data_IF_083531248107
#
_entry.id   IF_083531248107
#
_cell.length_a   1.000
_cell.length_b   1.000
_cell.length_c   1.000
_cell.angle_alpha   90.00
_cell.angle_beta   90.00
_cell.angle_gamma   90.00
#
_symmetry.space_group_name_H-M   'P 1'
#
loop_
_entity.id
_entity.type
_entity.pdbx_description
1 polymer ?
#
# COMPACT_ATOMS: atom_id res chain seq x y z
N UNK A 1 4.08 2.80 8.69
CA UNK A 1 3.95 3.70 7.21
C UNK A 1 5.13 3.36 6.82
N UNK A 2 5.97 3.65 6.89
CA UNK A 2 7.73 3.13 6.62
C UNK A 2 7.66 1.70 6.04
N UNK A 3 7.29 0.78 6.69
CA UNK A 3 7.58 -0.90 6.22
C UNK A 3 6.80 -1.22 5.14
N UNK A 4 5.38 -0.71 5.71
CA UNK A 4 4.25 -0.59 4.93
C UNK A 4 3.99 -0.29 3.36
N UNK A 5 5.32 0.66 3.31
CA UNK A 5 5.09 1.83 2.09
C UNK A 5 6.34 0.58 1.18
N UNK A 6 7.12 0.00 2.08
CA UNK A 6 8.64 0.01 1.23
C UNK A 6 8.66 -2.21 0.74
N UNK A 7 7.37 -2.88 1.73
CA UNK A 7 6.56 -3.50 1.22
C UNK A 7 6.25 -3.54 -0.06
N UNK A 8 4.88 -2.61 -0.45
CA UNK A 8 4.03 -2.13 -1.37
C UNK A 8 5.10 -1.74 -2.55
N UNK A 9 6.17 -1.34 -2.35
CA UNK A 9 7.41 -1.38 -3.48
C UNK A 9 7.40 -2.10 -3.83
N UNK A 10 8.39 -3.29 -2.58
CA UNK A 10 8.72 -4.71 -3.60
C UNK A 10 7.64 -5.10 -4.50
N UNK A 11 6.22 -5.11 -3.99
CA UNK A 11 5.20 -5.78 -5.02
C UNK A 11 5.10 -4.54 -6.41
N UNK A 12 5.29 -3.76 -6.35
CA UNK A 12 5.49 -3.39 -7.76
C UNK A 12 6.94 -3.87 -8.50
N UNK A 13 8.17 -3.33 -8.13
CA UNK A 13 9.08 -4.50 -8.22
C UNK A 13 8.76 -6.16 -8.48
N UNK A 14 8.62 -6.62 -8.12
CA UNK A 14 8.43 -8.15 -8.54
C UNK A 14 7.01 -8.08 -9.64
N UNK A 15 6.56 -7.51 -9.38
CA UNK A 15 4.98 -7.26 -10.85
C UNK A 15 6.10 -6.90 -12.47
N UNK A 16 6.77 -5.40 -11.94
CA UNK A 16 7.70 -5.44 -13.17
C UNK A 16 8.89 -6.87 -13.99
N UNK A 17 9.63 -7.40 -12.81
CA UNK A 17 9.90 -8.54 -13.04
C UNK A 17 9.12 -10.05 -13.75
N UNK A 18 8.05 -9.90 -13.61
CA UNK A 18 6.88 -10.87 -14.08
C UNK A 18 6.87 -10.50 -15.12
N UNK A 19 6.53 -8.82 -15.23
CA UNK A 19 6.16 -9.26 -16.61
C UNK A 19 7.47 -8.95 -17.73
N UNK A 20 8.99 -8.92 -17.23
CA UNK A 20 9.73 -8.91 -18.15
C UNK A 20 10.11 -10.37 -18.62
N UNK A 21 9.11 -11.47 -18.08
CA UNK A 21 9.15 -13.03 -18.15
C UNK A 21 8.26 -13.27 -19.36
N UNK A 22 7.28 -12.33 -19.41
CA UNK A 22 6.41 -12.60 -20.39
C UNK A 22 6.68 -12.54 -21.50
N UNK A 23 6.41 -13.29 -22.58
CA UNK A 23 7.13 -13.53 -23.53
C UNK A 23 6.56 -12.40 -24.57
N UNK A 24 7.21 -11.77 -25.61
CA UNK A 24 7.39 -10.72 -26.42
C UNK A 24 6.40 -10.26 -27.55
N UNK A 25 5.65 -11.20 -27.61
CA UNK A 25 4.46 -11.84 -28.49
C UNK A 25 3.23 -11.08 -27.42
N UNK A 26 3.07 -11.04 -26.50
CA UNK A 26 2.09 -10.87 -25.27
C UNK A 26 2.50 -9.04 -24.74
N UNK A 27 2.78 -7.97 -25.67
CA UNK A 27 2.75 -6.83 -24.87
C UNK A 27 2.30 -6.81 -23.56
N UNK A 28 2.92 -6.76 -22.21
CA UNK A 28 2.07 -6.60 -20.88
C UNK A 28 2.47 -5.09 -20.36
N UNK A 29 2.78 -4.25 -21.73
CA UNK A 29 3.16 -2.97 -21.40
C UNK A 29 2.29 -2.07 -20.07
N UNK A 30 1.20 -2.30 -20.37
CA UNK A 30 0.48 -2.03 -19.50
C UNK A 30 0.38 -2.32 -17.79
N UNK A 31 0.32 -4.13 -17.45
CA UNK A 31 1.07 -4.45 -16.27
C UNK A 31 2.45 -3.38 -15.91
N UNK A 32 3.24 -3.53 -16.77
CA UNK A 32 4.45 -3.37 -16.17
C UNK A 32 4.31 -1.70 -15.53
N UNK A 33 3.67 -1.12 -16.47
CA UNK A 33 3.90 0.63 -15.96
C UNK A 33 2.96 0.71 -15.04
N UNK A 34 1.48 -0.39 -14.22
CA UNK A 34 0.92 -0.56 -12.97
C UNK A 34 1.95 -1.16 -11.99
N UNK A 35 2.92 -2.10 -12.36
CA UNK A 35 4.29 -2.62 -11.50
C UNK A 35 4.86 -1.32 -11.20
N UNK A 36 5.26 -0.52 -11.99
CA UNK A 36 6.51 0.83 -11.73
C UNK A 36 5.48 1.84 -10.97
N UNK A 37 3.87 2.20 -11.30
CA UNK A 37 3.34 3.11 -10.61
C UNK A 37 3.22 2.64 -8.83
N UNK A 38 2.80 1.02 -9.02
CA UNK A 38 3.27 0.72 -7.22
C UNK A 38 3.86 0.89 -6.89
N UNK A 39 5.32 0.98 -7.16
CA UNK A 39 6.69 0.37 -6.71
C UNK A 39 7.06 2.36 -6.17
N UNK A 40 6.66 3.13 -7.12
CA UNK A 40 6.67 4.40 -6.72
C UNK A 40 5.50 4.99 -5.70
N UNK A 41 4.49 4.27 -5.79
CA UNK A 41 3.70 4.21 -4.69
C UNK A 41 4.04 4.05 -3.01
N UNK A 42 4.67 3.42 -3.20
CA UNK A 42 5.75 2.49 -2.31
C UNK A 42 6.26 3.23 -1.43
N UNK A 43 7.39 3.52 -2.21
CA UNK A 43 8.44 4.61 -2.22
C UNK A 43 8.11 5.69 -1.58
N UNK A 44 6.76 6.75 -1.85
CA UNK A 44 6.35 7.39 -1.35
C UNK A 44 5.98 7.70 -0.19
N UNK A 45 5.04 6.39 0.35
CA UNK A 45 4.45 5.90 1.53
C UNK A 45 5.62 5.64 2.25
N UNK A 46 5.96 4.82 2.02
CA UNK A 46 7.69 4.27 2.97
C UNK A 46 8.38 6.07 3.71
N UNK A 47 8.77 6.64 2.60
CA UNK A 47 9.17 7.80 2.53
C UNK A 47 8.49 9.25 3.48
N UNK A 48 7.60 9.14 3.40
CA UNK A 48 5.88 9.59 4.49
C UNK A 48 6.38 9.40 5.96
N UNK A 49 6.43 8.05 5.87
CA UNK A 49 6.91 7.10 7.28
C UNK A 49 7.98 7.57 8.05
N UNK A 50 9.06 7.54 7.05
CA UNK A 50 10.80 7.80 7.64
C UNK A 50 10.26 9.02 7.82
N UNK A 51 9.75 9.90 7.30
CA UNK A 51 9.45 11.64 7.42
C UNK A 51 8.72 11.88 8.52
N UNK A 52 7.63 11.00 8.97
CA UNK A 52 6.96 10.90 10.14
C UNK A 52 7.68 10.97 11.76
N UNK A 53 8.92 10.57 11.84
CA UNK A 53 10.11 10.67 12.86
C UNK A 53 10.37 11.84 13.08
N UNK A 54 10.48 12.76 12.37
CA UNK A 54 11.18 14.45 12.11
C UNK A 54 9.74 15.00 12.53
N UNK A 55 10.20 16.09 13.42
CA UNK A 55 9.28 16.79 14.60
C UNK A 55 8.89 17.59 13.48
N UNK A 56 9.43 18.22 12.49
CA UNK A 56 9.04 19.39 11.80
C UNK A 56 8.70 19.01 10.07
N UNK A 57 8.29 18.29 9.82
CA UNK A 57 8.00 17.25 8.58
C UNK A 57 6.73 16.64 8.07
N UNK A 58 6.41 17.44 9.27
CA UNK A 58 4.61 17.27 8.64
C UNK A 58 4.24 17.61 7.31
N UNK A 59 4.06 18.87 6.68
CA UNK A 59 4.47 18.97 5.05
C UNK A 59 5.37 18.11 4.14
N UNK A 60 6.53 17.15 4.91
CA UNK A 60 7.05 16.87 3.80
C UNK A 60 6.35 15.33 4.08
N UNK A 61 5.91 14.68 5.31
CA UNK A 61 4.74 13.83 5.22
C UNK A 61 3.38 13.58 4.54
N UNK A 62 2.90 14.56 4.46
CA UNK A 62 1.80 15.06 3.57
C UNK A 62 1.68 15.05 2.23
N UNK A 63 2.51 15.74 1.57
CA UNK A 63 3.35 15.54 0.54
C UNK A 63 3.77 14.53 0.18
N UNK A 64 4.56 13.52 0.71
CA UNK A 64 4.92 11.84 0.11
C UNK A 64 3.75 11.55 -0.02
N UNK A 65 2.85 11.06 1.21
CA UNK A 65 1.15 10.59 1.16
C UNK A 65 0.39 11.28 0.12
N UNK A 66 0.53 12.18 -0.81
CA UNK A 66 -0.27 12.61 -1.55
C UNK A 66 0.59 11.81 -3.05
N UNK A 67 1.76 11.93 -3.35
CA UNK A 67 2.46 11.56 -3.97
C UNK A 67 2.20 10.03 -4.42
N UNK A 68 2.04 9.30 -3.46
CA UNK A 68 1.85 8.02 -2.46
C UNK A 68 0.62 7.80 -3.83
N UNK A 69 -0.31 8.50 -3.10
CA UNK A 69 -1.57 8.26 -3.42
C UNK A 69 -1.83 8.29 -5.10
N UNK A 70 -1.49 9.81 -5.99
CA UNK A 70 -1.10 9.72 -6.98
C UNK A 70 -1.08 8.54 -8.10
N UNK A 71 0.46 8.05 -7.72
CA UNK A 71 1.01 6.51 -8.03
C UNK A 71 -0.23 5.65 -7.78
N UNK A 72 -0.83 5.53 -6.62
CA UNK A 72 -2.03 4.06 -6.51
C UNK A 72 -2.91 4.56 -7.64
N UNK A 73 -3.21 6.17 -7.56
CA UNK A 73 -4.55 5.83 -8.55
C UNK A 73 -4.00 6.07 -10.04
N UNK A 74 -2.71 6.06 -10.48
CA UNK A 74 -1.93 5.65 -11.94
C UNK A 74 -1.80 4.48 -11.93
N UNK A 75 -1.79 3.70 -10.81
CA UNK A 75 -1.52 2.31 -11.19
C UNK A 75 -3.29 1.64 -11.26
N UNK A 76 -4.23 2.04 -10.53
CA UNK A 76 -5.55 1.38 -10.89
C UNK A 76 -5.83 1.71 -12.14
N UNK A 77 -5.56 2.83 -12.87
CA UNK A 77 -6.08 3.31 -14.34
C UNK A 77 -5.27 2.10 -15.09
N UNK A 78 -4.22 2.34 -15.17
CA UNK A 78 -3.30 1.05 -15.59
C UNK A 78 -3.60 -0.32 -16.34
N UNK A 79 -3.80 -0.18 -14.55
CA UNK A 79 -4.56 -1.90 -14.10
C UNK A 79 -5.75 -2.29 -15.13
N UNK A 80 -6.88 -1.21 -14.74
CA UNK A 80 -7.90 -1.04 -15.85
C UNK A 80 -7.61 -0.80 -17.51
N UNK A 81 -6.70 -0.52 -17.65
CA UNK A 81 -5.91 -0.34 -19.83
C UNK A 81 -5.74 -1.89 -19.70
N UNK A 82 -4.77 -2.53 -19.04
CA UNK A 82 -4.58 -3.96 -18.78
C UNK A 82 -5.82 -4.97 -19.27
N UNK A 83 -6.39 -4.31 -18.09
CA UNK A 83 -7.49 -5.58 -17.95
C UNK A 83 -8.42 -5.41 -19.63
N UNK A 84 -8.74 -4.30 -19.55
CA UNK A 84 -9.84 -4.14 -21.22
C UNK A 84 -8.65 -4.35 -22.45
N UNK A 85 -7.58 -4.19 -22.72
CA UNK A 85 -7.11 -4.10 -23.67
C UNK A 85 -6.13 -4.84 -23.97
N UNK A 86 -5.57 -5.78 -22.49
CA UNK A 86 -4.34 -6.80 -22.74
C UNK A 86 -4.36 -8.11 -22.05
N UNK A 87 -5.62 -8.26 -21.80
CA UNK A 87 -5.95 -9.48 -20.71
C UNK A 87 -5.96 -10.78 -21.50
N UNK A 88 -6.32 -10.47 -22.76
CA UNK A 88 -7.04 -11.72 -23.52
C UNK A 88 -5.70 -12.14 -24.14
N UNK A 89 -4.21 -11.36 -24.20
CA UNK A 89 -2.61 -12.03 -24.58
C UNK A 89 -2.00 -12.69 -23.37
N UNK A 90 -2.18 -12.16 -22.46
CA UNK A 90 -1.33 -12.72 -21.17
C UNK A 90 -2.57 -13.44 -20.11
N UNK A 91 -1.87 -14.43 -20.03
CA UNK A 91 -2.60 -15.86 -19.05
C UNK A 91 -3.01 -15.30 -17.54
N UNK A 92 -3.46 -14.15 -17.52
CA UNK A 92 -4.36 -13.52 -16.56
C UNK A 92 -5.68 -13.13 -16.28
N UNK A 93 -6.60 -13.62 -15.14
CA UNK A 93 -7.88 -13.06 -15.26
C UNK A 93 -8.12 -12.43 -13.95
N UNK A 94 -7.61 -11.14 -14.03
CA UNK A 94 -7.68 -10.22 -13.35
C UNK A 94 -9.09 -9.17 -13.09
N UNK A 95 -9.60 -9.64 -12.07
CA UNK A 95 -10.92 -8.78 -11.93
C UNK A 95 -11.22 -7.76 -11.61
N UNK A 96 -12.14 -7.05 -12.13
CA UNK A 96 -12.73 -5.65 -12.28
C UNK A 96 -12.69 -4.63 -10.94
N UNK A 97 -12.88 -5.86 -9.84
CA UNK A 97 -12.57 -4.88 -8.54
C UNK A 97 -11.18 -4.65 -8.25
N UNK A 98 -10.15 -5.21 -8.83
CA UNK A 98 -8.73 -4.74 -8.36
C UNK A 98 -8.57 -3.26 -8.71
N UNK A 99 -8.59 -2.87 -9.74
CA UNK A 99 -8.76 -1.41 -9.67
C UNK A 99 -8.96 -0.81 -8.87
N UNK A 100 -10.09 -1.03 -8.81
CA UNK A 100 -11.23 -0.51 -7.61
C UNK A 100 -10.68 -0.25 -5.92
N UNK A 101 -9.99 -1.58 -5.83
CA UNK A 101 -9.51 -1.54 -4.47
C UNK A 101 -7.97 -0.62 -4.30
N UNK A 102 -7.58 -0.87 -5.35
CA UNK A 102 -6.30 0.26 -5.29
C UNK A 102 -6.73 2.32 -5.63
N UNK A 103 -7.77 1.97 -6.25
CA UNK A 103 -8.01 3.52 -6.53
C UNK A 103 -8.36 4.15 -5.19
N UNK A 104 -8.98 3.28 -3.80
CA UNK A 104 -9.86 3.02 -2.48
C UNK A 104 -8.64 2.91 -2.03
N UNK A 105 -7.33 2.68 -2.05
CA UNK A 105 -6.18 2.56 -1.57
C UNK A 105 -5.48 4.25 -1.64
N UNK A 106 -5.53 4.64 -2.70
CA UNK A 106 -5.33 5.99 -3.17
C UNK A 106 -5.78 6.89 -2.58
N UNK A 107 -7.47 6.99 -2.42
CA UNK A 107 -8.13 7.97 -1.76
C UNK A 107 -7.57 8.02 -0.24
N UNK A 108 -7.66 6.65 0.41
CA UNK A 108 -7.19 6.63 1.92
C UNK A 108 -6.04 7.38 1.98
N UNK A 109 -4.45 7.13 1.16
CA UNK A 109 -3.64 7.81 1.38
C UNK A 109 -3.40 9.06 1.07
N UNK A 110 -4.12 9.97 0.16
CA UNK A 110 -4.31 11.08 0.35
C UNK A 110 -5.40 11.73 1.49
N UNK A 111 -6.11 11.18 1.89
CA UNK A 111 -6.59 11.86 3.10
C UNK A 111 -5.79 11.56 4.36
N UNK A 112 -4.98 10.30 4.66
CA UNK A 112 -3.87 10.72 5.87
C UNK A 112 -2.90 11.98 5.69
N UNK A 113 -2.75 11.78 4.49
CA UNK A 113 -1.43 12.94 3.96
C UNK A 113 -2.39 14.25 4.18
N UNK A 114 -3.58 14.88 4.23
CA UNK A 114 -4.27 15.99 4.26
C UNK A 114 -4.42 15.97 6.18
N UNK A 115 -4.91 14.73 6.76
CA UNK A 115 -5.04 14.51 7.74
C UNK A 115 -3.68 15.22 8.60
N UNK A 116 -2.45 14.81 7.99
CA UNK A 116 -1.22 14.93 8.57
C UNK A 116 -0.58 16.64 8.16
N UNK A 117 -1.52 17.19 7.02
CA UNK A 117 -1.06 18.41 6.47
C UNK A 117 -1.86 19.49 7.66
N UNK A 118 -3.00 19.36 7.47
CA UNK A 118 -3.74 20.27 8.22
C UNK A 118 -4.04 20.71 9.97
N UNK A 119 -3.02 20.08 10.13
CA UNK A 119 -2.56 19.87 11.69
C UNK A 119 -1.21 20.73 12.15
N UNK A 120 0.11 20.29 11.08
CA UNK A 120 1.21 20.57 10.86
C UNK A 120 1.04 22.20 10.15
N UNK A 121 -0.20 22.99 9.87
CA UNK A 121 -0.18 24.07 9.65
C UNK A 121 -0.71 25.22 10.80
N UNK A 122 -1.17 24.42 11.84
CA UNK A 122 -2.49 25.17 12.67
C UNK A 122 -1.73 26.05 13.76
N UNK A 123 -0.32 25.66 13.95
CA UNK A 123 0.78 27.08 14.42
C UNK A 123 1.95 26.39 14.13
N UNK A 124 3.17 27.59 14.17
CA UNK A 124 4.55 27.64 14.72
C UNK A 124 5.13 27.22 15.90
N UNK A 125 3.81 26.55 16.90
CA UNK A 125 3.26 26.55 18.35
C UNK A 125 2.99 25.13 18.39
N UNK A 126 1.90 24.34 17.70
CA UNK A 126 1.44 23.02 17.57
C UNK A 126 2.27 21.86 17.77
N UNK A 127 1.88 21.42 18.94
CA UNK A 127 2.64 20.32 19.93
C UNK A 127 2.20 19.11 18.61
N UNK A 128 3.27 18.27 18.71
CA UNK A 128 2.94 17.03 17.58
C UNK A 128 1.16 16.11 18.64
N UNK A 129 0.98 16.53 19.69
CA UNK A 129 -0.32 16.09 19.53
C UNK A 129 -1.57 16.53 19.49
N UNK A 130 -1.63 17.44 18.45
CA UNK A 130 -2.49 18.33 17.72
C UNK A 130 -3.27 17.41 16.11
N UNK A 131 -2.58 16.58 16.19
CA UNK A 131 -2.70 15.28 15.13
C UNK A 131 -4.26 14.50 15.38
N UNK A 132 -5.41 14.77 14.77
CA UNK A 132 -6.26 13.41 14.52
C UNK A 132 -5.66 12.07 14.40
N UNK A 133 -4.82 11.42 15.08
CA UNK A 133 -4.91 10.02 15.73
C UNK A 133 -5.91 9.29 15.04
N UNK A 134 -7.21 9.59 15.54
CA UNK A 134 -8.27 8.86 15.13
C UNK A 134 -8.48 8.80 13.49
N UNK A 135 -8.48 10.13 13.01
CA UNK A 135 -8.79 10.36 11.90
C UNK A 135 -7.99 9.35 10.61
N UNK A 136 -6.62 10.15 11.35
CA UNK A 136 -5.31 9.27 10.47
C UNK A 136 -5.37 7.70 10.54
N UNK A 137 -5.47 7.38 11.95
CA UNK A 137 -5.82 5.92 11.88
C UNK A 137 -6.60 5.32 10.86
N UNK A 138 -7.62 5.71 10.86
CA UNK A 138 -9.06 4.90 9.95
C UNK A 138 -8.62 5.05 8.49
N UNK A 139 -7.73 6.41 8.34
CA UNK A 139 -7.15 6.49 6.61
C UNK A 139 -6.27 5.28 6.72
N UNK A 140 -5.38 5.02 7.58
CA UNK A 140 -4.04 4.21 7.21
C UNK A 140 -4.94 2.55 7.08
N UNK A 141 -6.01 2.40 8.25
CA UNK A 141 -6.84 1.10 8.07
C UNK A 141 -7.38 0.87 6.66
N UNK A 142 -8.17 2.15 6.04
CA UNK A 142 -8.76 1.92 4.69
C UNK A 142 -7.69 1.47 3.58
N UNK A 143 -6.15 1.73 3.85
CA UNK A 143 -5.56 1.45 3.07
C UNK A 143 -4.96 0.11 3.06
N UNK A 144 -4.90 -0.50 4.44
CA UNK A 144 -4.93 -2.00 4.57
C UNK A 144 -6.27 -2.91 3.68
N UNK A 145 -6.65 -2.38 4.51
CA UNK A 145 -8.15 -2.75 4.13
C UNK A 145 -8.70 -3.34 2.09
N UNK A 146 -7.90 -2.16 1.45
CA UNK A 146 -7.91 -1.94 -0.34
C UNK A 146 -6.85 -2.91 -0.28
N UNK A 147 -6.20 -2.87 0.48
CA UNK A 147 -4.79 -3.92 0.19
C UNK A 147 -4.81 -5.44 -0.08
N UNK A 148 -5.90 -5.57 1.18
CA UNK A 148 -6.35 -7.16 1.07
C UNK A 148 -7.21 -7.49 0.00
N UNK A 149 -7.97 -6.68 -0.12
CA UNK A 149 -8.76 -7.06 -1.16
C UNK A 149 -7.91 -6.82 -2.72
N UNK A 150 -7.13 -6.78 -2.85
CA UNK A 150 -6.06 -6.66 -4.21
C UNK A 150 -5.60 -7.85 -4.01
N UNK A 151 -5.22 -8.22 -2.61
CA UNK A 151 -4.79 -9.42 -2.65
C UNK A 151 -5.23 -10.80 -2.64
N UNK A 152 -6.97 -10.58 -1.71
CA UNK A 152 -7.85 -11.43 -2.39
C UNK A 152 -7.94 -11.53 -3.61
N UNK A 153 -8.07 -10.38 -4.93
CA UNK A 153 -8.32 -10.68 -6.07
C UNK A 153 -7.12 -11.38 -6.74
N UNK A 154 -5.93 -11.15 -6.50
CA UNK A 154 -4.14 -11.56 -6.97
C UNK A 154 -4.47 -13.07 -6.72
N UNK A 155 -4.46 -13.38 -5.20
CA UNK A 155 -3.99 -14.91 -5.17
C UNK A 155 -4.90 -15.58 -5.77
N UNK A 156 -6.04 -15.40 -6.00
CA UNK A 156 -7.48 -16.52 -7.11
C UNK A 156 -6.76 -16.81 -8.22
N UNK A 157 -5.79 -15.59 -8.82
CA UNK A 157 -5.24 -16.40 -9.65
C UNK A 157 -4.47 -17.68 -10.06
N UNK A 158 -3.97 -18.16 -11.10
CA UNK A 158 -3.37 -19.46 -11.25
C UNK A 158 -2.47 -19.02 -12.23
N UNK A 159 -1.21 -18.60 -11.60
CA UNK A 159 -0.39 -17.97 -12.71
C UNK A 159 0.67 -19.26 -12.67
N UNK A 160 1.67 -19.52 -13.84
CA UNK A 160 2.88 -20.26 -14.07
C UNK A 160 4.08 -19.45 -13.87
N UNK A 161 4.58 -18.84 -12.70
CA UNK A 161 5.11 -18.13 -12.58
C UNK A 161 5.77 -17.61 -10.67
N UNK A 162 6.99 -18.49 -10.79
CA UNK A 162 7.47 -18.76 -9.17
C UNK A 162 6.57 -17.02 -8.34
N UNK A 163 7.62 -15.57 -8.68
CA UNK A 163 7.31 -15.00 -8.39
C UNK A 163 5.72 -14.39 -7.96
N UNK A 164 5.03 -14.75 -8.81
CA UNK A 164 3.18 -14.76 -8.60
C UNK A 164 3.24 -14.81 -7.38
N UNK A 165 3.28 -15.97 -6.35
CA UNK A 165 2.51 -16.12 -5.59
C UNK A 165 3.38 -14.71 -4.14
N UNK A 166 4.75 -14.59 -4.82
CA UNK A 166 5.58 -13.67 -3.54
C UNK A 166 5.22 -12.52 -3.88
N UNK A 167 4.51 -12.18 -4.93
CA UNK A 167 4.22 -10.37 -5.04
C UNK A 167 2.76 -10.66 -4.87
N UNK A 168 1.86 -11.46 -5.20
CA UNK A 168 0.54 -11.53 -4.18
C UNK A 168 0.74 -11.37 -2.50
N UNK A 169 1.93 -12.01 -2.06
CA UNK A 169 2.10 -12.03 -0.41
C UNK A 169 2.69 -10.73 -0.65
N UNK A 170 3.42 -9.96 -0.72
CA UNK A 170 3.64 -8.67 -0.69
C UNK A 170 2.57 -7.25 -0.19
N UNK A 171 1.41 -8.12 -1.09
CA UNK A 171 0.28 -7.20 -0.54
C UNK A 171 -0.26 -7.20 0.31
N UNK A 172 -0.04 -8.65 1.16
CA UNK A 172 -1.10 -8.62 2.55
C UNK A 172 0.41 -8.43 3.48
N UNK A 173 1.22 -8.45 3.02
CA UNK A 173 1.87 -8.18 4.39
C UNK A 173 2.53 -6.42 4.51
N UNK A 174 2.19 -5.70 3.10
CA UNK A 174 2.01 -4.49 3.05
C UNK A 174 0.69 -4.05 4.09
N UNK A 175 -0.48 -4.67 4.09
CA UNK A 175 -1.61 -4.00 3.93
C UNK A 175 -1.47 -4.35 6.14
N UNK A 176 -0.97 -5.53 6.49
CA UNK A 176 -0.47 -5.80 8.13
C UNK A 176 0.11 -4.85 8.46
N UNK A 177 1.09 -4.43 8.04
CA UNK A 177 1.77 -3.20 7.87
C UNK A 177 1.31 -1.69 8.38
N UNK A 178 0.37 -1.66 7.23
CA UNK A 178 -0.49 -0.41 7.56
C UNK A 178 -1.36 -0.14 8.58
N UNK A 179 -1.74 -1.57 8.93
CA UNK A 179 -3.13 -1.54 10.04
C UNK A 179 -2.62 -2.03 11.18
N UNK A 180 -0.86 -2.23 11.07
CA UNK A 180 -0.44 -2.20 12.43
C UNK A 180 0.10 -0.71 12.94
N UNK A 181 0.61 0.41 11.91
CA UNK A 181 0.64 1.53 12.13
C UNK A 181 -0.52 2.19 12.16
N UNK A 182 -1.75 2.15 11.60
CA UNK A 182 -2.55 2.80 12.20
C UNK A 182 -3.25 2.13 13.72
N UNK A 183 -2.97 1.04 14.37
CA UNK A 183 -3.58 0.68 15.54
C UNK A 183 -2.28 1.46 16.15
N UNK A 184 -1.08 1.77 16.02
CA UNK A 184 0.21 2.40 16.53
C UNK A 184 -0.51 3.92 16.88
N UNK A 185 -0.99 4.51 15.65
CA UNK A 185 -1.38 5.90 15.82
C UNK A 185 -2.67 5.91 16.94
N UNK A 186 -3.55 5.10 16.67
CA UNK A 186 -4.79 5.62 17.61
C UNK A 186 -4.45 4.89 19.22
N UNK A 187 -3.40 4.24 19.67
CA UNK A 187 -2.63 3.55 20.72
C UNK A 187 -3.53 2.41 20.97
N UNK A 188 -4.08 1.45 20.14
CA UNK A 188 -4.19 -0.05 20.41
C UNK A 188 -3.41 -0.33 20.41
N UNK A 189 -3.50 -1.28 21.64
CA UNK A 189 -2.43 -2.38 22.06
C UNK A 189 -2.75 -3.34 21.04
N UNK A 190 -1.23 -3.94 20.69
CA UNK A 190 -1.61 -4.61 20.05
C UNK A 190 -1.90 -6.21 20.68
N UNK A 191 -2.94 -6.84 20.27
CA UNK A 191 -3.66 -8.21 21.01
C UNK A 191 -2.42 -9.08 21.84
N UNK A 192 -2.40 -8.93 23.04
CA UNK A 192 -1.02 -10.22 23.63
C UNK A 192 -0.99 -11.32 23.29
N UNK A 193 0.05 -12.07 21.88
CA UNK A 193 -0.05 -13.19 21.94
C UNK A 193 -0.84 -13.85 22.49
N UNK A 194 -2.31 -14.87 22.10
CA UNK A 194 -2.40 -15.45 22.99
C UNK A 194 -1.71 -17.13 22.88
N UNK A 195 -0.72 -17.07 23.26
CA UNK A 195 0.46 -17.85 23.49
C UNK A 195 0.49 -18.06 24.89
N UNK A 196 0.24 -19.70 25.12
CA UNK A 196 0.30 -20.33 26.54
C UNK A 196 1.57 -19.66 27.40
N UNK A 197 1.05 -19.44 28.66
CA UNK A 197 1.69 -18.91 29.96
C UNK A 197 2.92 -20.43 30.07
N UNK A 198 3.99 -19.96 29.86
CA UNK A 198 4.86 -21.30 30.21
C UNK A 198 5.16 -21.04 31.61
N UNK A 199 4.41 -22.16 31.68
CA UNK A 199 4.35 -22.59 33.37
C UNK A 199 5.52 -22.71 34.09
N UNK A 200 5.43 -21.93 35.34
CA UNK A 200 7.05 -21.92 36.30
C UNK A 200 6.68 -23.24 36.90
N UNK A 201 7.95 -23.69 37.47
CA UNK A 201 8.40 -24.98 37.36
C UNK A 201 8.29 -26.27 37.17
N UNK A 202 9.68 -26.94 37.15
CA UNK A 202 10.06 -27.29 38.27
C UNK A 202 11.97 -27.52 38.13
#
# INVERSE_FOLDING_TARGET
>A
MMEGGGVLAKAGETLVTITESIPFECYGGALSAAGASLRNAGDCLSQSGANARNKFAAEMCADECREGAVCLEECSVKFTAFIAEEMEYVPLNLPPSLPKSLAGASKNAEMAGRVMFSQGMKGGKGKQDDIDREALGRFLEGVSVNLKEVHAALKTQEVDCEDWPVMCGHFEKAAEKFLLSSNEIRGIAPAKPSGRSFMKGS
#
